data_IF_661576023190
#
_entry.id   IF_661576023190
#
_cell.length_a   1.000
_cell.length_b   1.000
_cell.length_c   1.000
_cell.angle_alpha   90.00
_cell.angle_beta   90.00
_cell.angle_gamma   90.00
#
_symmetry.space_group_name_H-M   'P 1'
#
loop_
_entity.id
_entity.type
_entity.pdbx_description
1 polymer ?
#
# COMPACT_ATOMS: atom_id res chain seq x y z
N UNK A 1 -17.87 0.32 -14.69
CA UNK A 1 -17.17 -0.18 -14.16
C UNK A 1 -16.34 0.44 -13.67
N UNK A 2 -15.78 0.25 -12.61
CA UNK A 2 -15.06 0.93 -11.80
C UNK A 2 -14.15 1.01 -11.92
N UNK A 3 -13.47 1.86 -12.15
CA UNK A 3 -11.78 2.09 -12.38
C UNK A 3 -11.59 2.96 -11.31
N UNK A 4 -12.90 2.98 -10.02
CA UNK A 4 -12.02 3.77 -8.90
C UNK A 4 -11.09 2.97 -8.38
N UNK A 5 -10.89 3.36 -7.40
CA UNK A 5 -9.71 3.21 -6.29
C UNK A 5 -10.86 3.03 -5.16
N UNK A 6 -10.69 1.45 -4.37
CA UNK A 6 -11.85 1.48 -3.59
C UNK A 6 -11.32 2.41 -1.91
N UNK A 7 -12.42 2.65 -2.22
CA UNK A 7 -12.04 4.03 -0.69
C UNK A 7 -12.12 3.18 0.73
N UNK A 8 -12.98 2.19 0.94
CA UNK A 8 -13.62 1.72 1.90
C UNK A 8 -12.14 0.89 2.78
N UNK A 9 -11.98 1.52 3.77
CA UNK A 9 -10.64 0.57 4.09
C UNK A 9 -10.85 -0.82 5.32
N UNK A 10 -12.05 -1.05 5.15
CA UNK A 10 -12.23 -2.13 5.78
C UNK A 10 -12.62 -3.67 4.56
N UNK A 11 -12.66 -3.15 3.37
CA UNK A 11 -12.13 -3.77 1.98
C UNK A 11 -10.98 -4.35 2.15
N UNK A 12 -9.84 -3.06 2.21
CA UNK A 12 -8.67 -3.90 2.10
C UNK A 12 -7.90 -4.41 3.42
N UNK A 13 -8.92 -4.11 4.72
CA UNK A 13 -8.30 -4.67 5.55
C UNK A 13 -8.85 -6.78 5.45
N UNK A 14 -10.25 -6.72 4.90
CA UNK A 14 -10.84 -8.12 4.48
C UNK A 14 -9.77 -8.90 3.91
N UNK A 15 -9.19 -7.92 2.57
CA UNK A 15 -8.87 -8.51 1.39
C UNK A 15 -7.42 -9.09 1.57
N UNK A 16 -6.10 -8.35 3.03
CA UNK A 16 -5.63 -8.33 3.48
C UNK A 16 -5.89 -9.73 3.89
N UNK A 17 -6.60 -9.69 4.75
CA UNK A 17 -6.44 -11.33 5.68
C UNK A 17 -6.95 -12.22 4.95
N UNK A 18 -7.68 -12.13 3.63
CA UNK A 18 -7.40 -13.33 2.56
C UNK A 18 -6.24 -13.67 1.86
N UNK A 19 -5.41 -12.62 1.50
CA UNK A 19 -4.07 -13.09 1.11
C UNK A 19 -3.32 -13.55 2.18
N UNK A 20 -3.51 -12.50 3.32
CA UNK A 20 -2.78 -13.64 4.08
C UNK A 20 -2.80 -15.20 4.42
N UNK A 21 -4.09 -15.55 4.58
CA UNK A 21 -4.41 -16.94 4.48
C UNK A 21 -4.38 -18.14 3.16
N UNK A 22 -3.91 -17.33 2.52
CA UNK A 22 -3.70 -17.96 0.77
C UNK A 22 -2.09 -18.07 0.95
N UNK A 23 -1.34 -17.26 1.57
CA UNK A 23 0.11 -17.61 1.40
C UNK A 23 0.60 -16.31 0.99
N UNK A 24 -0.34 -15.28 0.32
CA UNK A 24 0.50 -14.17 -0.58
C UNK A 24 0.03 -13.15 0.05
N UNK A 25 2.04 -13.31 0.53
CA UNK A 25 2.12 -12.00 1.68
C UNK A 25 2.53 -10.92 1.04
N UNK A 26 3.25 -11.01 -0.07
CA UNK A 26 3.77 -9.56 -0.89
C UNK A 26 2.09 -8.96 -0.89
N UNK A 27 1.25 -9.29 -1.46
CA UNK A 27 0.01 -8.68 -1.62
C UNK A 27 -0.87 -8.16 -0.35
N UNK A 28 -0.43 -9.40 0.74
CA UNK A 28 -1.35 -8.95 2.21
C UNK A 28 -0.45 -7.38 2.16
N UNK A 29 0.90 -7.62 2.45
CA UNK A 29 1.12 -5.92 2.11
C UNK A 29 0.89 -5.01 1.69
N UNK A 30 0.61 -5.02 -0.04
CA UNK A 30 -0.33 -4.02 -0.75
C UNK A 30 -1.58 -3.34 -0.19
N UNK A 31 -2.21 -4.70 0.39
CA UNK A 31 -2.98 -4.13 0.99
C UNK A 31 -3.20 -3.69 2.09
N UNK A 32 -2.02 -3.91 3.20
CA UNK A 32 -2.44 -3.12 4.93
C UNK A 32 -1.83 -1.83 4.48
N UNK A 33 -0.76 -1.55 3.06
CA UNK A 33 -0.38 -0.21 2.75
C UNK A 33 -1.79 0.72 2.53
N UNK A 34 -3.10 0.31 1.42
CA UNK A 34 -4.00 0.94 0.90
C UNK A 34 -4.64 1.33 2.40
N UNK A 35 -4.52 0.35 3.20
CA UNK A 35 -6.05 0.50 4.35
C UNK A 35 -5.16 1.67 5.56
N UNK A 36 -3.83 1.61 5.51
CA UNK A 36 -3.01 2.54 6.24
C UNK A 36 -3.30 4.02 5.41
N UNK A 37 -3.12 4.20 3.95
CA UNK A 37 -3.20 5.30 3.60
C UNK A 37 -5.25 5.51 3.52
N UNK A 38 -5.85 5.03 4.20
CA UNK A 38 -7.47 5.81 4.12
C UNK A 38 -7.47 5.89 5.97
N UNK A 39 -6.44 5.37 6.26
CA UNK A 39 -6.97 5.99 7.90
C UNK A 39 -6.15 6.82 7.78
N UNK A 40 -5.16 7.47 7.34
CA UNK A 40 -4.61 8.60 7.44
C UNK A 40 -2.67 7.82 8.26
N UNK A 41 -2.55 6.76 8.26
CA UNK A 41 -1.80 6.26 8.69
C UNK A 41 -0.51 6.19 8.24
N UNK A 42 0.08 7.06 7.09
CA UNK A 42 1.27 7.41 6.32
C UNK A 42 2.04 6.42 6.39
N UNK A 43 2.80 6.76 7.73
CA UNK A 43 4.37 6.15 8.01
C UNK A 43 4.39 4.42 7.99
N UNK A 44 2.95 3.93 8.78
CA UNK A 44 2.70 2.51 8.54
C UNK A 44 2.64 1.92 7.44
N UNK A 45 1.64 2.76 6.27
CA UNK A 45 2.03 2.29 5.13
C UNK A 45 3.05 2.18 4.25
N UNK A 46 4.02 3.38 4.59
CA UNK A 46 5.44 3.35 4.09
C UNK A 46 6.08 2.49 4.10
N UNK A 47 6.03 1.46 5.63
CA UNK A 47 6.67 0.26 6.12
C UNK A 47 5.97 -0.85 5.11
N UNK A 48 5.05 -0.92 5.22
CA UNK A 48 3.95 -2.36 4.11
C UNK A 48 4.52 -2.07 3.34
N UNK A 49 4.57 -0.72 2.40
CA UNK A 49 5.39 -1.06 1.55
C UNK A 49 6.79 -1.39 0.88
N UNK A 50 7.60 -1.14 1.94
CA UNK A 50 9.00 -1.26 1.93
C UNK A 50 8.78 -2.52 1.89
N UNK A 51 8.44 -3.51 2.97
CA UNK A 51 8.19 -4.98 2.78
C UNK A 51 7.75 -5.83 1.78
N UNK A 52 6.89 -5.52 1.22
CA UNK A 52 6.31 -5.78 0.00
C UNK A 52 7.63 -5.37 -1.29
N UNK A 53 8.16 -4.56 -1.44
CA UNK A 53 9.15 -4.11 -2.27
C UNK A 53 10.36 -5.18 -1.55
N UNK A 54 10.66 -5.74 -0.76
CA UNK A 54 11.84 -7.02 -0.52
C UNK A 54 11.31 -8.71 -0.93
N UNK A 55 9.85 -8.59 -0.70
CA UNK A 55 9.94 -9.56 -1.38
C UNK A 55 9.13 -9.55 -3.16
N UNK A 56 9.36 -8.22 -3.95
CA UNK A 56 8.95 -7.95 -5.25
C UNK A 56 10.53 -8.40 -5.92
N UNK A 57 11.62 -8.98 -5.42
CA UNK A 57 12.96 -8.78 -5.86
C UNK A 57 13.27 -8.87 -7.72
N UNK A 58 12.38 -10.11 -7.55
CA UNK A 58 12.41 -10.84 -9.31
C UNK A 58 10.68 -10.29 -10.16
N UNK A 59 10.10 -9.40 -9.62
CA UNK A 59 8.52 -9.11 -10.60
C UNK A 59 8.90 -7.91 -10.45
N UNK A 60 9.32 -7.00 -11.93
CA UNK A 60 9.55 -6.20 -12.29
C UNK A 60 8.67 -5.12 -12.12
N UNK A 61 7.57 -5.96 -13.03
CA UNK A 61 6.61 -4.68 -12.74
C UNK A 61 5.58 -4.34 -11.48
N UNK A 62 5.49 -5.17 -10.79
CA UNK A 62 5.53 -4.96 -9.32
C UNK A 62 6.25 -4.38 -8.61
N UNK A 63 7.27 -4.42 -8.34
CA UNK A 63 8.16 -3.45 -8.04
C UNK A 63 7.89 -2.08 -8.22
N UNK A 64 7.94 -2.01 -9.64
CA UNK A 64 7.96 -0.99 -10.47
C UNK A 64 6.83 -0.24 -9.83
N UNK A 65 5.40 -0.70 -9.63
CA UNK A 65 3.92 -0.22 -8.97
C UNK A 65 4.43 0.14 -7.64
N UNK A 66 4.88 -0.77 -6.88
CA UNK A 66 5.48 -0.03 -5.15
C UNK A 66 6.25 0.75 -5.23
N UNK A 67 7.33 1.11 -6.26
CA UNK A 67 8.13 2.34 -5.75
C UNK A 67 6.98 3.42 -6.43
N UNK A 68 6.58 3.02 -7.35
CA UNK A 68 5.25 4.34 -7.58
C UNK A 68 4.28 5.25 -6.69
N UNK A 69 4.18 3.86 -5.90
CA UNK A 69 3.18 3.79 -4.80
C UNK A 69 3.97 5.16 -3.39
N UNK A 70 5.05 4.19 -3.48
CA UNK A 70 5.42 4.92 -2.46
C UNK A 70 6.08 6.66 -2.41
N UNK A 71 6.49 6.47 -4.03
CA UNK A 71 6.55 8.55 -4.74
C UNK A 71 5.30 8.67 -4.40
N UNK A 72 4.26 8.71 -4.59
CA UNK A 72 2.66 8.98 -4.24
C UNK A 72 2.27 9.71 -2.64
N UNK A 73 2.99 8.44 -1.80
CA UNK A 73 2.95 8.75 -0.35
C UNK A 73 4.04 9.90 0.11
N UNK A 74 4.96 9.74 -0.28
CA UNK A 74 6.32 10.92 0.16
C UNK A 74 5.69 11.81 0.04
N UNK A 75 5.12 12.32 -1.58
CA UNK A 75 4.35 13.24 -1.77
C UNK A 75 3.90 14.01 -1.06
N UNK A 76 2.28 13.23 -0.17
CA UNK A 76 1.02 13.80 0.45
C UNK A 76 1.81 13.96 1.23
N UNK A 77 3.13 13.27 2.16
CA UNK A 77 3.46 13.46 3.64
C UNK A 77 4.08 15.21 3.38
N UNK A 78 4.96 15.39 2.32
CA UNK A 78 5.75 16.63 1.91
C UNK A 78 4.24 17.37 1.90
N UNK A 79 3.66 17.27 1.36
CA UNK A 79 2.26 18.19 1.07
C UNK A 79 1.73 18.69 2.37
N UNK A 80 1.44 17.30 3.35
CA UNK A 80 0.67 18.07 4.97
C UNK A 80 1.56 18.59 5.58
N UNK A 81 3.08 18.09 5.62
CA UNK A 81 4.24 19.46 6.81
C UNK A 81 3.92 20.34 5.89
N UNK A 82 4.06 20.97 4.54
CA UNK A 82 4.00 22.76 4.12
C UNK A 82 2.84 23.15 4.59
N UNK A 83 1.77 22.25 5.03
CA UNK A 83 0.65 22.59 5.70
C UNK A 83 0.92 22.87 7.15
N UNK A 84 1.33 22.37 7.73
CA UNK A 84 1.59 22.92 9.18
C UNK A 84 2.74 23.58 9.17
#
# INVERSE_FOLDING_TARGET
MSKERQTDPNIWYKLAEAQGLSGNILQLHRSRAEFFILTGRHDAAIFQLKEALSLSQNLFEIRESIIKRLEEIFATKRALNELS
#
